data_IF_715745527884
#
_entry.id   IF_715745527884
#
_cell.length_a   1.000
_cell.length_b   1.000
_cell.length_c   1.000
_cell.angle_alpha   90.00
_cell.angle_beta   90.00
_cell.angle_gamma   90.00
#
_symmetry.space_group_name_H-M   'P 1'
#
loop_
_entity.id
_entity.type
_entity.pdbx_description
1 polymer ?
#
# COMPACT_ATOMS: atom_id res chain seq x y z
N UNK A 1 -15.92 -16.65 35.36
CA UNK A 1 -16.28 -15.15 35.87
C UNK A 1 -15.15 -14.48 35.26
N UNK A 2 -15.30 -13.88 34.12
CA UNK A 2 -15.99 -12.98 33.60
C UNK A 2 -15.64 -11.84 34.01
N UNK A 3 -14.94 -10.62 33.43
CA UNK A 3 -14.70 -9.68 32.74
C UNK A 3 -13.72 -8.89 32.12
N UNK A 4 -13.16 -8.86 30.92
CA UNK A 4 -13.85 -7.23 30.29
C UNK A 4 -12.86 -6.13 30.45
N UNK A 5 -12.31 -5.11 29.78
CA UNK A 5 -12.11 -3.69 29.88
C UNK A 5 -10.92 -3.81 29.10
N UNK A 6 -11.43 -3.22 27.71
CA UNK A 6 -10.67 -2.44 26.61
C UNK A 6 -10.22 -0.88 26.65
N UNK A 7 -9.59 -0.62 26.15
CA UNK A 7 -9.38 1.01 25.29
C UNK A 7 -8.92 1.84 26.15
N UNK A 8 -7.75 2.78 24.89
CA UNK A 8 -7.11 4.06 24.62
C UNK A 8 -6.58 4.96 25.48
N UNK A 9 -5.78 5.81 25.43
CA UNK A 9 -4.93 6.90 25.49
C UNK A 9 -3.94 7.56 24.98
N UNK A 10 -4.03 7.81 23.68
CA UNK A 10 -2.91 8.76 23.49
C UNK A 10 -2.15 9.60 24.48
N UNK A 11 -0.53 9.76 24.55
CA UNK A 11 -0.15 10.99 25.28
C UNK A 11 1.76 11.80 24.32
N UNK A 12 1.11 12.35 23.19
CA UNK A 12 2.06 13.11 22.52
C UNK A 12 2.85 14.21 23.96
N UNK A 13 4.15 13.52 23.69
CA UNK A 13 4.91 14.19 24.28
C UNK A 13 6.11 14.94 23.60
N UNK A 14 5.57 15.85 22.38
CA UNK A 14 6.87 15.62 21.74
C UNK A 14 7.70 17.54 22.59
N UNK A 15 8.80 17.31 22.69
CA UNK A 15 9.62 17.93 23.19
C UNK A 15 10.84 18.18 22.19
N UNK A 16 10.75 19.76 21.46
CA UNK A 16 11.79 19.95 20.38
C UNK A 16 13.49 20.59 21.23
N UNK A 17 14.10 19.63 20.74
CA UNK A 17 15.34 20.25 21.17
C UNK A 17 16.22 20.48 20.09
N UNK A 18 16.12 21.17 19.40
CA UNK A 18 16.70 21.84 18.45
C UNK A 18 18.17 21.98 18.38
N UNK A 19 19.06 20.96 18.05
CA UNK A 19 20.30 20.75 17.88
C UNK A 19 20.91 20.49 16.47
N UNK A 20 21.49 21.58 15.96
CA UNK A 20 22.64 21.74 14.93
C UNK A 20 22.79 20.25 14.47
N UNK A 21 22.49 19.44 13.35
CA UNK A 21 23.40 18.86 12.31
C UNK A 21 22.55 19.28 10.75
N UNK A 22 23.37 19.49 9.95
CA UNK A 22 23.19 19.76 8.72
C UNK A 22 22.87 18.40 7.75
N UNK A 23 21.91 18.89 6.67
CA UNK A 23 21.93 17.90 5.38
C UNK A 23 21.48 16.64 5.65
N UNK A 24 20.45 16.30 4.35
CA UNK A 24 19.20 15.30 4.24
C UNK A 24 18.65 14.86 4.81
N UNK A 25 17.65 15.42 5.73
CA UNK A 25 16.74 14.39 5.62
C UNK A 25 15.46 14.55 4.40
N UNK A 26 15.94 13.72 3.47
CA UNK A 26 15.01 13.48 2.34
C UNK A 26 13.78 12.69 3.17
N UNK A 27 13.13 13.58 3.50
CA UNK A 27 11.58 13.43 3.75
C UNK A 27 10.59 12.74 2.19
N UNK A 28 10.20 11.63 2.21
CA UNK A 28 9.97 11.46 1.30
C UNK A 28 8.43 11.92 0.92
N UNK A 29 8.20 13.48 1.09
CA UNK A 29 6.64 13.86 0.98
C UNK A 29 5.62 13.01 0.28
N UNK A 30 5.14 12.61 -0.04
CA UNK A 30 4.16 11.99 -0.80
C UNK A 30 3.54 13.29 -2.05
N UNK A 31 4.13 13.02 -2.93
CA UNK A 31 3.27 14.21 -3.98
C UNK A 31 1.57 13.42 -4.01
N UNK A 32 0.79 14.59 -3.70
CA UNK A 32 -0.50 14.48 -4.21
C UNK A 32 -1.06 14.23 -5.52
N UNK A 33 -1.54 13.61 -6.02
CA UNK A 33 -2.19 12.95 -7.18
C UNK A 33 -2.45 14.62 -7.70
N UNK A 34 -2.90 15.65 -7.33
CA UNK A 34 -3.06 16.86 -7.68
C UNK A 34 -2.29 17.68 -8.34
N UNK A 35 -1.15 17.30 -8.22
CA UNK A 35 0.31 17.92 -8.61
C UNK A 35 1.12 17.28 -8.92
N UNK A 36 0.40 15.93 -9.52
CA UNK A 36 1.20 14.91 -9.84
C UNK A 36 1.23 15.36 -11.47
N UNK A 37 1.95 15.02 -12.69
CA UNK A 37 2.42 15.30 -14.14
C UNK A 37 1.26 13.86 -14.53
N UNK A 38 0.68 14.26 -15.47
CA UNK A 38 -0.39 13.42 -16.34
C UNK A 38 0.01 11.93 -16.31
N UNK A 39 2.07 11.76 -16.91
CA UNK A 39 2.50 10.78 -17.01
C UNK A 39 2.45 10.12 -15.87
N UNK A 40 2.36 10.74 -14.87
CA UNK A 40 2.87 9.50 -13.35
C UNK A 40 1.48 9.33 -13.22
N UNK A 41 0.31 10.01 -13.20
CA UNK A 41 -1.31 9.47 -13.40
C UNK A 41 -1.44 8.14 -14.21
N UNK A 42 -1.12 8.39 -15.61
CA UNK A 42 -1.48 7.24 -16.27
C UNK A 42 -0.34 6.07 -15.69
N UNK A 43 0.50 6.19 -15.23
CA UNK A 43 0.94 5.27 -14.99
C UNK A 43 0.87 4.86 -13.98
N UNK A 44 0.44 5.17 -12.86
CA UNK A 44 -0.35 5.22 -11.54
C UNK A 44 -1.85 3.99 -11.91
N UNK A 45 -2.43 4.65 -12.44
CA UNK A 45 -3.66 4.10 -13.19
C UNK A 45 -3.46 2.84 -13.83
N UNK A 46 -2.62 2.46 -14.48
CA UNK A 46 -1.63 1.42 -15.23
C UNK A 46 -1.47 0.13 -14.06
N UNK A 47 -0.71 0.76 -12.99
CA UNK A 47 0.17 -0.54 -11.91
C UNK A 47 -1.48 -0.69 -11.08
N UNK A 48 -1.62 0.54 -10.57
CA UNK A 48 -3.16 -0.24 -10.13
C UNK A 48 -4.95 -0.93 -10.81
N UNK A 49 -4.62 -0.61 -12.05
CA UNK A 49 -5.30 -2.02 -12.81
C UNK A 49 -4.59 -3.18 -12.67
N UNK A 50 -2.99 -3.14 -13.30
CA UNK A 50 -2.28 -4.67 -12.94
C UNK A 50 -2.54 -5.10 -11.71
N UNK A 51 -2.16 -4.31 -10.75
CA UNK A 51 -2.43 -5.31 -9.24
C UNK A 51 -3.69 -5.68 -8.87
N UNK A 52 -4.99 -4.74 -8.97
CA UNK A 52 -6.36 -5.04 -9.08
C UNK A 52 -6.67 -6.66 -10.32
N UNK A 53 -6.03 -6.75 -11.27
CA UNK A 53 -6.03 -7.95 -12.16
C UNK A 53 -5.34 -9.30 -11.51
N UNK A 54 -4.15 -8.82 -11.22
CA UNK A 54 -3.46 -9.71 -10.45
C UNK A 54 -4.36 -10.45 -8.85
N UNK A 55 -5.01 -9.41 -8.52
CA UNK A 55 -5.62 -9.64 -7.35
C UNK A 55 -7.22 -10.85 -7.44
N UNK A 56 -7.62 -9.95 -8.89
CA UNK A 56 -8.84 -11.01 -9.56
C UNK A 56 -8.33 -12.36 -10.04
N UNK A 57 -6.87 -12.45 -10.00
CA UNK A 57 -6.32 -14.30 -10.83
C UNK A 57 -6.54 -14.98 -9.91
N UNK A 58 -8.16 -15.68 -10.20
CA UNK A 58 -8.60 -16.90 -9.74
C UNK A 58 -7.46 -18.18 -9.40
N UNK A 59 -6.62 -18.14 -10.18
CA UNK A 59 -4.99 -19.04 -10.34
C UNK A 59 -4.68 -18.91 -8.85
N UNK A 60 -4.30 -17.80 -8.33
CA UNK A 60 -3.31 -17.49 -6.98
C UNK A 60 -4.33 -17.84 -5.91
N UNK A 61 -3.99 -19.09 -5.34
CA UNK A 61 -4.40 -19.33 -4.02
C UNK A 61 -3.75 -18.36 -2.71
N UNK A 62 -3.23 -17.37 -2.81
CA UNK A 62 -2.81 -16.36 -2.18
C UNK A 62 -3.88 -15.53 -2.54
N UNK A 63 -4.13 -15.00 -3.60
CA UNK A 63 -4.87 -13.85 -3.79
C UNK A 63 -6.63 -14.32 -3.48
N UNK A 64 -6.76 -15.88 -3.44
CA UNK A 64 -8.27 -15.94 -3.29
C UNK A 64 -8.54 -16.06 -1.83
N UNK A 65 -7.80 -16.46 -1.29
CA UNK A 65 -7.50 -16.18 0.74
C UNK A 65 -7.89 -14.70 0.71
N UNK A 66 -7.17 -13.50 0.17
CA UNK A 66 -7.29 -12.49 0.68
C UNK A 66 -8.86 -11.83 0.56
N UNK A 67 -9.34 -12.55 -0.82
CA UNK A 67 -10.68 -12.11 -1.75
C UNK A 67 -11.24 -12.93 -0.44
N UNK A 68 -11.55 -14.08 -0.08
CA UNK A 68 -12.36 -14.77 1.08
C UNK A 68 -12.50 -14.36 2.46
N UNK A 69 -11.25 -13.59 2.67
CA UNK A 69 -11.03 -13.07 4.05
C UNK A 69 -12.07 -11.71 3.68
N UNK A 70 -11.88 -10.56 2.86
CA UNK A 70 -12.57 -9.38 2.58
C UNK A 70 -14.22 -9.46 2.55
N UNK A 71 -14.89 -10.70 1.87
CA UNK A 71 -15.66 -11.33 1.76
C UNK A 71 -16.44 -11.59 3.14
N UNK A 72 -15.40 -12.09 3.83
CA UNK A 72 -15.82 -12.10 5.34
C UNK A 72 -15.91 -11.24 6.50
N UNK A 73 -15.22 -9.84 5.89
CA UNK A 73 -14.98 -8.22 6.47
C UNK A 73 -15.15 -7.15 5.55
N UNK A 74 -16.44 -7.35 5.45
CA UNK A 74 -16.85 -5.99 4.67
C UNK A 74 -16.59 -4.65 5.25
N UNK A 75 -16.84 -4.27 6.04
CA UNK A 75 -16.02 -3.40 7.13
C UNK A 75 -15.03 -3.09 7.03
N UNK A 76 -13.83 -3.56 5.76
CA UNK A 76 -12.71 -3.01 5.30
C UNK A 76 -13.05 -2.03 4.56
N UNK A 77 -12.18 -0.84 4.53
CA UNK A 77 -12.13 0.33 4.25
C UNK A 77 -11.48 -0.03 2.42
N UNK A 78 -12.43 0.21 1.57
CA UNK A 78 -12.04 0.46 0.17
C UNK A 78 -12.33 1.70 -0.63
N UNK A 79 -11.16 2.12 -0.83
CA UNK A 79 -9.95 1.38 -1.84
C UNK A 79 -8.97 1.34 -0.63
N UNK A 80 -8.61 0.30 -0.48
CA UNK A 80 -7.30 0.23 0.20
C UNK A 80 -5.78 0.60 -0.33
N UNK A 81 -5.13 1.99 0.78
CA UNK A 81 -4.20 2.66 0.09
C UNK A 81 -3.49 1.61 0.48
N UNK A 82 -2.22 1.55 -0.80
CA UNK A 82 -0.80 0.45 -0.99
C UNK A 82 0.07 2.01 -1.13
N UNK A 83 0.86 1.93 -0.82
CA UNK A 83 2.35 2.77 -0.58
C UNK A 83 2.90 1.65 -1.42
N UNK A 84 3.80 2.01 -2.66
CA UNK A 84 4.46 0.90 -3.67
C UNK A 84 5.48 1.92 -4.00
N UNK A 85 7.11 1.13 -3.50
CA UNK A 85 7.73 1.50 -3.89
C UNK A 85 8.16 0.62 -5.19
N UNK A 86 8.58 0.94 -6.28
CA UNK A 86 9.10 0.00 -7.58
C UNK A 86 10.39 1.07 -8.06
N UNK A 87 11.25 -0.18 -8.10
CA UNK A 87 12.53 0.26 -8.36
C UNK A 87 13.00 0.16 -10.52
N UNK A 88 13.80 0.58 -10.41
CA UNK A 88 13.76 1.75 -11.96
C UNK A 88 13.67 0.35 -12.99
N UNK A 89 13.73 -1.07 -12.57
CA UNK A 89 13.75 -1.88 -13.50
C UNK A 89 12.30 -2.85 -13.31
N UNK A 90 11.09 -2.01 -12.66
CA UNK A 90 10.02 -1.84 -12.78
C UNK A 90 9.72 -3.06 -11.78
N UNK A 91 10.08 -3.60 -10.97
CA UNK A 91 10.15 -4.44 -9.73
C UNK A 91 9.94 -3.64 -8.82
N UNK A 92 8.96 -4.36 -7.49
CA UNK A 92 8.78 -4.19 -6.88
C UNK A 92 9.71 -4.01 -5.61
N UNK A 93 10.18 -3.20 -4.90
CA UNK A 93 10.93 -3.11 -3.91
C UNK A 93 10.87 -3.19 -2.63
N UNK A 94 9.56 -2.36 -2.48
CA UNK A 94 8.80 -2.27 -1.23
C UNK A 94 7.20 -1.82 -1.31
N UNK A 95 6.62 -2.74 -0.46
CA UNK A 95 5.02 -2.26 -0.04
C UNK A 95 4.68 -2.74 1.07
N UNK A 96 3.96 -1.05 1.15
CA UNK A 96 3.22 -0.69 2.69
C UNK A 96 1.83 -0.35 2.50
N UNK A 97 1.09 -1.24 3.60
CA UNK A 97 -0.25 -0.87 3.45
C UNK A 97 -1.03 -1.19 4.95
N UNK A 98 -1.90 -0.29 5.50
CA UNK A 98 -3.04 -0.31 6.76
C UNK A 98 -3.16 -2.05 7.05
N UNK A 99 -2.74 -2.88 7.69
CA UNK A 99 -2.75 -4.22 8.24
C UNK A 99 -4.60 -4.39 8.07
N UNK A 100 -4.87 -5.48 7.58
CA UNK A 100 -6.10 -6.14 7.36
C UNK A 100 -7.02 -6.77 8.76
N UNK A 101 -5.68 -6.95 9.41
CA UNK A 101 -6.22 -7.39 11.09
C UNK A 101 -5.93 -8.78 10.67
N UNK A 102 -5.15 -9.59 9.94
CA UNK A 102 -4.93 -11.10 10.08
C UNK A 102 -3.39 -10.97 9.27
N UNK A 103 -2.33 -10.78 9.68
CA UNK A 103 -1.13 -11.08 9.12
C UNK A 103 -0.55 -12.01 8.14
N UNK A 104 -1.43 -12.81 8.37
CA UNK A 104 -1.42 -14.03 7.15
C UNK A 104 -1.91 -13.43 5.72
N UNK A 105 -3.07 -13.06 6.01
CA UNK A 105 -3.85 -11.94 4.70
C UNK A 105 -2.85 -11.32 4.12
N UNK A 106 -2.22 -10.17 5.48
CA UNK A 106 -1.20 -9.14 4.83
C UNK A 106 0.23 -9.82 4.04
N UNK A 107 0.21 -10.80 4.44
CA UNK A 107 1.50 -11.85 3.83
C UNK A 107 0.66 -12.25 2.51
N UNK A 108 -0.08 -13.07 2.58
CA UNK A 108 -0.69 -13.10 1.00
C UNK A 108 -1.41 -11.89 0.10
N UNK A 109 -1.38 -11.06 0.63
CA UNK A 109 -1.91 -9.93 -0.05
C UNK A 109 -0.63 -9.26 -1.02
N UNK A 110 0.89 -9.00 0.04
CA UNK A 110 1.86 -8.79 -0.10
C UNK A 110 2.29 -9.94 -1.40
N UNK A 111 2.92 -10.51 -1.19
CA UNK A 111 3.01 -11.74 -1.79
C UNK A 111 2.18 -11.85 -3.00
N UNK A 112 0.89 -11.79 -2.85
CA UNK A 112 0.32 -11.67 -4.16
C UNK A 112 1.11 -10.61 -5.29
N UNK A 113 0.70 -9.55 -4.74
CA UNK A 113 1.16 -8.31 -5.22
C UNK A 113 2.68 -8.17 -6.09
N UNK A 114 3.79 -8.74 -5.25
CA UNK A 114 5.02 -8.76 -5.17
C UNK A 114 4.84 -10.42 -6.38
N UNK A 115 4.48 -11.06 -6.72
CA UNK A 115 4.80 -12.42 -7.39
C UNK A 115 4.87 -12.30 -8.64
N UNK A 116 5.28 -11.37 -9.37
CA UNK A 116 5.68 -10.62 -10.69
C UNK A 116 5.80 -9.26 -10.99
N UNK A 117 6.82 -8.72 -11.91
CA UNK A 117 7.62 -7.62 -11.88
C UNK A 117 6.42 -6.87 -12.24
N UNK A 118 6.07 -5.25 -12.23
CA UNK A 118 5.26 -4.50 -13.25
C UNK A 118 5.51 -4.38 -14.45
N UNK A 119 4.57 -3.96 -15.65
CA UNK A 119 4.68 -4.39 -16.89
C UNK A 119 5.53 -2.90 -17.57
N UNK A 120 5.37 -2.13 -17.18
CA UNK A 120 6.01 -0.84 -16.55
C UNK A 120 7.04 -0.32 -15.96
N UNK A 121 8.31 0.12 -16.72
CA UNK A 121 8.77 0.92 -15.62
C UNK A 121 8.40 2.23 -14.70
N UNK A 122 9.02 2.74 -13.43
CA UNK A 122 8.58 3.73 -13.42
C UNK A 122 9.44 5.04 -14.11
N UNK A 123 8.47 6.03 -14.38
CA UNK A 123 9.27 7.13 -15.17
C UNK A 123 10.05 7.73 -14.02
N UNK A 124 11.80 7.70 -14.68
CA UNK A 124 12.55 8.08 -14.04
C UNK A 124 12.53 9.78 -12.84
N UNK A 125 11.54 10.45 -13.16
CA UNK A 125 10.94 11.52 -12.50
C UNK A 125 10.48 11.61 -11.68
N UNK A 126 9.63 10.10 -11.22
CA UNK A 126 8.39 9.76 -10.65
C UNK A 126 9.16 9.84 -8.82
N UNK A 127 8.12 10.61 -8.47
CA UNK A 127 8.28 10.43 -6.93
C UNK A 127 7.91 9.22 -6.01
N UNK A 128 8.56 8.77 -5.18
CA UNK A 128 8.32 7.84 -4.00
C UNK A 128 8.00 7.87 -3.15
N UNK A 129 7.46 6.62 -2.14
CA UNK A 129 6.46 6.19 -2.65
C UNK A 129 5.09 6.34 -3.45
N UNK A 130 4.64 5.73 -4.34
CA UNK A 130 3.57 6.06 -4.49
C UNK A 130 2.14 5.55 -3.83
N UNK A 131 1.18 6.33 -3.39
CA UNK A 131 0.29 5.62 -3.03
C UNK A 131 -1.27 5.45 -3.40
N UNK A 132 -1.57 3.83 -3.99
CA UNK A 132 -2.13 3.40 -4.77
C UNK A 132 -3.33 3.51 -3.83
N UNK A 133 -4.70 3.33 -4.59
CA UNK A 133 -5.95 2.99 -3.65
C UNK A 133 -6.58 1.58 -4.47
N UNK A 134 -6.15 0.37 -4.20
CA UNK A 134 -6.28 -0.89 -4.29
C UNK A 134 -8.30 -0.77 -4.66
N UNK A 135 -9.18 -1.12 -5.25
CA UNK A 135 -10.27 -1.38 -5.18
C UNK A 135 -10.56 -2.94 -5.15
N UNK A 136 -10.75 -3.52 -4.21
CA UNK A 136 -11.08 -5.13 -3.87
C UNK A 136 -12.19 -4.68 -3.91
N UNK A 137 -12.95 -4.91 -5.19
CA UNK A 137 -14.28 -5.62 -5.39
C UNK A 137 -14.55 -6.86 -4.76
N UNK A 138 -15.11 -7.56 -3.83
CA UNK A 138 -15.81 -8.59 -4.00
C UNK A 138 -16.66 -8.85 -5.01
N UNK A 139 -16.61 -10.09 -5.87
CA UNK A 139 -18.12 -10.12 -6.82
C UNK A 139 -18.84 -10.79 -6.10
#
# INVERSE_FOLDING_TARGET
MVMAGNRTGMRRWWRPLAALFGALALGSASVSAQEAPAHWMAYAAAVGGQLQQRLQQEQDPQAQRVLEWLQAHPDTPTPLPVSVWIAADGRISKLEFDSLGDARVDADLRATLQAAPLQAAPPADMRQPMRLGLVLEPK
#
